data_IF_331678396874
#
_entry.id   IF_331678396874
#
_cell.length_a   1.000
_cell.length_b   1.000
_cell.length_c   1.000
_cell.angle_alpha   90.00
_cell.angle_beta   90.00
_cell.angle_gamma   90.00
#
_symmetry.space_group_name_H-M   'P 1'
#
loop_
_entity.id
_entity.type
_entity.pdbx_description
1 polymer ?
#
# COMPACT_ATOMS: atom_id res chain seq x y z
N UNK A 1 -2.32 3.43 -7.57
CA UNK A 1 -2.84 2.26 -8.28
C UNK A 1 -3.04 0.89 -7.31
N UNK A 2 -4.25 0.42 -7.70
CA UNK A 2 -3.95 -0.82 -7.13
C UNK A 2 -3.84 -2.14 -8.17
N UNK A 3 -2.65 -2.86 -7.70
CA UNK A 3 -2.85 -4.20 -8.33
C UNK A 3 -3.80 -5.45 -8.34
N UNK A 4 -4.66 -6.08 -8.85
CA UNK A 4 -5.36 -7.00 -8.40
C UNK A 4 -4.54 -8.19 -7.49
N UNK A 5 -4.87 -9.15 -7.38
CA UNK A 5 -3.86 -10.20 -6.26
C UNK A 5 -3.89 -10.84 -7.66
N UNK A 6 -4.71 -11.82 -8.50
CA UNK A 6 -4.52 -12.31 -9.54
C UNK A 6 -3.23 -12.20 -10.15
N UNK A 7 -2.83 -10.95 -10.41
CA UNK A 7 -1.58 -10.66 -11.44
C UNK A 7 -0.46 -10.59 -10.54
N UNK A 8 -0.61 -10.91 -8.83
CA UNK A 8 0.77 -10.54 -8.10
C UNK A 8 2.01 -11.62 -8.10
N UNK A 9 1.70 -13.13 -8.78
CA UNK A 9 2.42 -13.78 -8.60
C UNK A 9 3.22 -13.52 -10.12
N UNK A 10 2.54 -13.45 -10.94
CA UNK A 10 3.15 -13.38 -12.61
C UNK A 10 3.97 -11.85 -12.61
N UNK A 11 3.64 -10.79 -12.10
CA UNK A 11 4.50 -9.60 -11.32
C UNK A 11 5.86 -10.25 -10.67
N UNK A 12 5.62 -10.63 -9.56
CA UNK A 12 6.76 -11.02 -9.07
C UNK A 12 7.57 -12.24 -10.04
N UNK A 13 7.17 -13.01 -10.99
CA UNK A 13 7.86 -14.01 -11.65
C UNK A 13 8.20 -13.33 -12.82
N UNK A 14 8.11 -12.05 -12.95
CA UNK A 14 8.77 -10.98 -14.53
C UNK A 14 7.68 -11.60 -15.34
N UNK A 15 6.69 -11.94 -15.55
CA UNK A 15 5.59 -13.06 -16.73
C UNK A 15 4.70 -11.17 -17.16
N UNK A 16 4.54 -10.50 -15.98
CA UNK A 16 3.56 -9.66 -16.30
C UNK A 16 4.74 -8.22 -15.86
N UNK A 17 4.86 -7.83 -16.69
CA UNK A 17 5.78 -6.37 -16.52
C UNK A 17 5.17 -4.72 -17.40
N UNK A 18 4.18 -4.98 -17.22
CA UNK A 18 3.24 -3.93 -18.14
C UNK A 18 1.91 -3.86 -17.14
N UNK A 19 1.35 -2.34 -16.76
CA UNK A 19 0.13 -2.17 -16.62
C UNK A 19 -0.39 -1.05 -17.30
N UNK A 20 -1.34 -1.44 -17.83
CA UNK A 20 -2.16 0.23 -18.64
C UNK A 20 -3.54 0.19 -17.54
N UNK A 21 -3.53 1.88 -17.78
CA UNK A 21 -4.57 2.75 -16.79
C UNK A 21 -5.04 3.78 -17.62
N UNK A 22 -6.40 4.00 -17.45
CA UNK A 22 -6.83 5.74 -17.93
C UNK A 22 -7.20 6.46 -17.01
N UNK A 23 -6.87 7.11 -16.97
CA UNK A 23 -6.32 8.44 -15.79
C UNK A 23 -6.32 10.17 -16.06
N UNK A 24 -7.17 10.60 -15.64
CA UNK A 24 -6.68 12.22 -15.53
C UNK A 24 -5.63 12.79 -15.18
N UNK A 25 -4.94 12.04 -14.00
CA UNK A 25 -3.89 12.16 -13.63
C UNK A 25 -3.01 11.12 -13.00
N UNK A 26 -1.64 10.93 -13.34
CA UNK A 26 -1.12 9.30 -12.93
C UNK A 26 -1.10 9.46 -11.48
N UNK A 27 -1.25 8.11 -10.98
CA UNK A 27 -1.13 8.01 -9.07
C UNK A 27 -0.11 7.58 -8.97
N UNK A 28 1.07 7.25 -10.29
CA UNK A 28 2.87 6.99 -9.52
C UNK A 28 3.84 7.70 -10.49
N UNK A 29 4.93 7.85 -10.72
CA UNK A 29 6.19 8.29 -11.07
C UNK A 29 7.06 7.69 -11.74
N UNK A 30 7.35 7.66 -12.79
CA UNK A 30 8.77 6.48 -13.21
C UNK A 30 9.97 6.91 -12.68
N UNK A 31 10.56 6.19 -12.21
CA UNK A 31 11.75 5.95 -11.28
C UNK A 31 11.27 6.31 -9.58
N UNK A 32 9.38 6.41 -9.56
CA UNK A 32 9.01 5.83 -8.50
C UNK A 32 9.00 4.78 -7.82
N UNK A 33 8.42 4.36 -6.26
CA UNK A 33 8.13 2.97 -6.57
C UNK A 33 6.97 3.01 -5.84
N UNK A 34 6.01 1.47 -6.03
CA UNK A 34 4.52 1.48 -6.01
C UNK A 34 4.43 0.69 -4.43
N UNK A 35 4.48 1.01 -3.57
CA UNK A 35 4.09 -0.50 -2.46
C UNK A 35 2.46 -0.63 -2.67
N UNK A 36 2.52 -2.28 -2.07
CA UNK A 36 1.34 -2.74 -1.88
C UNK A 36 1.40 -3.90 -0.33
N UNK A 37 0.31 -4.19 -0.46
CA UNK A 37 0.65 -5.60 0.78
C UNK A 37 1.21 -6.72 0.31
N UNK A 38 1.46 -6.85 -0.81
CA UNK A 38 2.39 -8.23 -1.57
C UNK A 38 3.56 -7.67 -1.46
N UNK A 39 4.01 -6.63 -1.85
CA UNK A 39 5.62 -6.41 -1.84
C UNK A 39 5.52 -5.01 -2.83
N UNK A 40 7.02 -4.58 -3.09
CA UNK A 40 7.22 -3.12 -3.25
C UNK A 40 7.31 -3.73 -5.12
N UNK A 41 6.93 -2.92 -5.80
CA UNK A 41 6.92 -2.64 -7.31
C UNK A 41 8.22 -1.61 -7.52
N UNK A 42 8.77 -1.49 -8.40
CA UNK A 42 9.34 -0.28 -9.09
C UNK A 42 8.73 0.00 -9.93
N UNK A 43 8.81 1.85 -10.65
CA UNK A 43 7.76 2.13 -11.24
C UNK A 43 8.86 2.73 -12.50
N UNK A 44 9.34 1.58 -13.76
CA UNK A 44 10.22 2.20 -14.61
C UNK A 44 9.65 3.20 -15.05
N UNK A 45 8.64 3.29 -15.70
CA UNK A 45 8.31 3.99 -17.04
C UNK A 45 6.87 4.22 -16.50
N UNK A 46 6.61 5.33 -17.29
CA UNK A 46 4.97 5.93 -17.44
C UNK A 46 4.73 6.48 -18.45
N UNK A 47 4.50 6.24 -19.57
CA UNK A 47 4.18 7.07 -20.91
C UNK A 47 2.49 7.20 -21.20
N UNK A 48 2.37 8.05 -21.47
CA UNK A 48 1.10 8.45 -22.76
C UNK A 48 1.02 7.47 -23.77
N UNK A 49 -0.03 6.76 -24.13
CA UNK A 49 -0.23 6.20 -25.24
C UNK A 49 -1.56 6.14 -26.08
N UNK A 50 -1.43 6.08 -27.22
CA UNK A 50 -3.04 6.36 -27.81
C UNK A 50 -3.16 4.62 -28.69
N UNK A 51 -2.13 4.04 -28.87
CA UNK A 51 -2.36 2.46 -29.35
C UNK A 51 -1.32 1.65 -28.27
N UNK A 52 -2.04 0.37 -28.59
CA UNK A 52 -1.50 -1.02 -27.59
C UNK A 52 -1.14 -2.31 -28.85
N UNK A 53 -0.14 -2.92 -28.34
CA UNK A 53 0.36 -4.04 -29.50
C UNK A 53 -0.53 -5.21 -28.69
N UNK A 54 -0.06 -6.24 -29.39
CA UNK A 54 -0.52 -7.46 -29.08
C UNK A 54 0.25 -8.02 -27.87
N UNK A 55 1.82 -7.60 -28.29
CA UNK A 55 2.89 -8.09 -27.33
C UNK A 55 3.00 -7.06 -25.90
N UNK A 56 2.44 -5.84 -26.11
CA UNK A 56 1.69 -5.04 -25.01
C UNK A 56 0.88 -6.12 -24.05
N UNK A 57 0.00 -6.17 -24.81
CA UNK A 57 -1.31 -6.87 -23.84
C UNK A 57 -0.99 -7.58 -23.29
N UNK A 58 -0.34 -9.05 -23.91
CA UNK A 58 0.67 -10.23 -23.09
C UNK A 58 1.42 -9.70 -22.44
N UNK A 59 2.36 -9.08 -22.10
CA UNK A 59 3.17 -8.55 -21.21
C UNK A 59 2.49 -7.79 -20.07
N UNK A 60 1.82 -7.22 -20.54
CA UNK A 60 0.16 -7.12 -19.11
C UNK A 60 -0.55 -7.78 -18.88
N UNK A 61 -0.25 -9.12 -19.31
CA UNK A 61 -1.18 -10.43 -18.45
C UNK A 61 -2.38 -10.70 -19.32
N UNK A 62 -2.59 -10.11 -20.71
CA UNK A 62 -4.42 -10.34 -21.41
C UNK A 62 -3.69 -10.77 -22.82
N UNK A 63 -4.72 -11.67 -23.34
CA UNK A 63 -4.63 -12.68 -24.12
C UNK A 63 -4.95 -11.99 -25.51
N UNK A 64 -5.31 -10.82 -25.21
CA UNK A 64 -5.50 -9.73 -26.69
C UNK A 64 -5.67 -8.63 -25.73
N UNK A 65 -5.12 -7.35 -27.03
CA UNK A 65 -5.77 -6.23 -27.26
C UNK A 65 -7.16 -5.69 -26.56
N UNK A 66 -8.16 -6.33 -27.55
CA UNK A 66 -9.56 -6.36 -26.66
C UNK A 66 -9.72 -7.16 -25.41
N UNK A 67 -9.43 -7.64 -24.74
CA UNK A 67 -9.02 -7.86 -23.41
C UNK A 67 -8.64 -7.21 -22.27
N UNK A 68 -7.69 -6.51 -22.96
CA UNK A 68 -7.01 -5.30 -22.36
C UNK A 68 -7.92 -4.15 -22.29
N UNK A 69 -8.36 -3.91 -23.48
CA UNK A 69 -8.94 -2.62 -23.70
C UNK A 69 -9.67 -2.41 -22.63
N UNK A 70 -11.08 -3.36 -22.73
CA UNK A 70 -12.21 -3.80 -22.24
C UNK A 70 -11.76 -3.31 -20.43
N UNK A 71 -10.61 -3.86 -19.89
CA UNK A 71 -10.19 -3.39 -18.83
C UNK A 71 -10.09 -2.19 -17.80
N UNK A 72 -9.77 -1.53 -18.94
CA UNK A 72 -9.63 0.00 -18.85
C UNK A 72 -10.78 0.93 -19.65
N UNK A 73 -11.64 -0.17 -19.73
CA UNK A 73 -13.26 1.02 -20.15
C UNK A 73 -14.18 1.47 -19.00
N UNK A 74 -14.82 2.30 -19.57
CA UNK A 74 -15.26 3.52 -18.36
C UNK A 74 -14.73 4.23 -17.81
N UNK A 75 -13.50 4.74 -18.07
CA UNK A 75 -12.65 4.85 -17.11
C UNK A 75 -12.37 6.82 -18.08
N UNK A 76 -12.25 7.50 -17.71
CA UNK A 76 -11.67 8.62 -17.80
C UNK A 76 -10.38 9.02 -18.30
N UNK A 77 -10.02 9.84 -19.14
CA UNK A 77 -8.60 10.51 -19.11
C UNK A 77 -7.87 9.24 -19.89
N UNK A 78 -6.10 10.03 -20.15
CA UNK A 78 -5.30 9.44 -21.21
C UNK A 78 -5.16 7.91 -20.56
N UNK A 79 -4.76 6.81 -21.54
CA UNK A 79 -4.23 5.87 -21.39
C UNK A 79 -2.52 5.75 -21.53
N UNK A 80 -2.71 5.34 -20.32
CA UNK A 80 -1.15 5.09 -19.80
C UNK A 80 -0.70 3.71 -19.97
N UNK A 81 0.80 3.86 -20.21
CA UNK A 81 1.46 2.38 -19.94
C UNK A 81 2.28 2.29 -19.13
N UNK A 82 2.22 1.46 -18.54
CA UNK A 82 3.43 1.68 -16.88
C UNK A 82 3.81 0.50 -17.25
N UNK A 83 5.60 1.11 -17.30
CA UNK A 83 6.46 -0.29 -17.04
C UNK A 83 6.39 -0.92 -15.46
N UNK A 84 6.47 -1.70 -15.21
CA UNK A 84 6.82 -2.18 -13.76
C UNK A 84 7.67 -3.49 -13.41
N UNK A 85 8.80 -3.67 -12.18
CA UNK A 85 9.33 -4.77 -11.52
C UNK A 85 8.82 -4.79 -10.10
N UNK A 86 9.05 -6.61 -9.63
CA UNK A 86 8.72 -6.80 -8.61
C UNK A 86 10.46 -6.40 -7.71
N UNK A 87 10.57 -5.90 -6.65
CA UNK A 87 12.17 -5.43 -5.91
C UNK A 87 11.83 -5.77 -5.35
N UNK A 88 10.77 -6.40 -4.42
CA UNK A 88 11.16 -7.29 -2.67
C UNK A 88 9.95 -7.24 -2.14
N UNK A 89 10.11 -7.75 -1.06
CA UNK A 89 8.77 -7.93 -0.23
C UNK A 89 8.25 -6.60 0.63
N UNK A 90 6.90 -6.39 1.02
CA UNK A 90 6.73 -4.84 1.92
C UNK A 90 8.06 -5.33 3.35
N UNK A 91 8.97 -4.33 2.78
CA UNK A 91 9.39 -4.02 4.24
C UNK A 91 8.93 -3.49 5.58
N UNK A 92 7.73 -3.44 5.99
CA UNK A 92 6.84 -3.08 6.91
C UNK A 92 6.40 -4.42 7.76
N UNK A 93 6.44 -5.91 6.75
CA UNK A 93 6.11 -7.18 7.64
C UNK A 93 7.32 -7.81 7.97
N UNK A 94 8.88 -7.42 7.55
CA UNK A 94 9.95 -7.33 8.55
C UNK A 94 10.01 -6.78 9.68
N UNK A 95 9.49 -5.68 9.48
CA UNK A 95 9.40 -4.63 10.87
C UNK A 95 8.54 -4.69 11.63
N UNK A 96 7.13 -5.12 11.58
CA UNK A 96 6.00 -5.05 12.26
C UNK A 96 6.26 -6.53 13.12
N UNK A 97 7.28 -7.62 12.28
CA UNK A 97 7.41 -8.86 13.34
C UNK A 97 8.64 -9.02 13.64
N UNK A 98 9.40 -7.70 13.69
CA UNK A 98 10.51 -7.53 14.79
C UNK A 98 9.94 -6.84 16.46
N UNK A 99 10.71 -6.91 16.95
CA UNK A 99 10.95 -6.83 18.49
C UNK A 99 11.80 -5.40 18.79
N UNK A 100 12.68 -5.52 17.80
CA UNK A 100 13.87 -4.45 17.58
C UNK A 100 12.95 -2.92 18.06
N UNK A 101 13.33 -2.01 18.58
CA UNK A 101 13.20 -0.73 18.39
C UNK A 101 13.81 0.15 18.08
N UNK A 102 15.33 0.08 18.29
CA UNK A 102 16.24 0.80 18.52
C UNK A 102 16.46 2.04 17.23
N UNK A 103 16.55 3.23 17.50
CA UNK A 103 16.52 4.09 17.15
C UNK A 103 14.91 4.76 16.69
N UNK A 104 14.04 3.97 17.07
CA UNK A 104 12.36 4.25 17.27
C UNK A 104 11.82 5.93 17.89
N UNK A 105 12.04 6.97 17.30
CA UNK A 105 11.04 8.47 17.86
C UNK A 105 10.07 8.30 17.22
N UNK A 106 9.21 9.11 18.38
CA UNK A 106 7.92 8.85 18.01
C UNK A 106 7.36 10.39 18.51
N UNK A 107 6.42 11.20 18.65
CA UNK A 107 6.01 12.21 19.29
C UNK A 107 4.76 11.57 20.24
N UNK A 108 4.70 12.69 21.16
CA UNK A 108 3.84 12.25 21.99
C UNK A 108 2.48 11.77 22.16
N UNK A 109 2.03 12.55 20.90
CA UNK A 109 0.97 12.19 19.82
C UNK A 109 0.79 10.77 19.21
N UNK A 110 1.77 10.35 18.98
CA UNK A 110 2.19 9.30 18.04
C UNK A 110 1.99 8.38 19.06
N UNK A 111 2.84 8.23 20.47
CA UNK A 111 2.61 7.51 21.77
C UNK A 111 1.21 7.34 22.01
N UNK A 112 0.73 8.58 22.22
CA UNK A 112 -1.04 8.53 22.85
C UNK A 112 -2.16 7.82 21.71
N UNK A 113 -1.55 7.52 20.35
CA UNK A 113 -2.35 7.19 19.41
C UNK A 113 -1.64 5.73 19.41
N UNK A 114 -0.87 5.44 19.65
CA UNK A 114 -0.19 3.92 19.58
C UNK A 114 -1.01 3.05 20.89
N UNK A 115 -1.09 4.03 22.32
CA UNK A 115 -1.89 3.27 23.71
C UNK A 115 -3.57 2.93 23.25
N UNK A 116 -3.85 4.05 22.39
CA UNK A 116 -4.90 4.42 22.17
C UNK A 116 -5.80 3.09 21.25
N UNK A 117 -4.58 2.16 20.44
CA UNK A 117 -4.78 1.55 19.50
C UNK A 117 -4.16 0.14 20.71
N UNK A 118 -3.83 0.07 21.32
CA UNK A 118 -3.34 -1.38 22.02
C UNK A 118 -4.69 -1.54 23.20
N UNK A 119 -5.16 -0.51 23.67
CA UNK A 119 -6.32 -0.40 24.31
C UNK A 119 -7.67 -0.77 23.75
N UNK A 120 -7.53 -0.90 22.27
CA UNK A 120 -9.09 -1.21 21.87
C UNK A 120 -8.67 -1.49 20.75
N UNK A 121 -8.06 -3.03 20.50
CA UNK A 121 -8.13 -4.07 19.33
C UNK A 121 -9.20 -4.09 18.66
N UNK A 122 -9.32 -4.27 17.48
CA UNK A 122 -10.52 -4.23 16.72
C UNK A 122 -11.30 -3.26 16.49
N UNK A 123 -11.17 -2.27 17.19
CA UNK A 123 -12.70 -1.19 17.06
C UNK A 123 -12.60 -0.64 15.82
N UNK A 124 -13.61 0.11 15.00
CA UNK A 124 -13.63 0.71 13.82
C UNK A 124 -13.14 1.67 13.99
N UNK A 125 -12.51 2.37 12.69
CA UNK A 125 -11.51 3.27 12.79
C UNK A 125 -12.39 4.76 12.71
N UNK A 126 -13.73 4.36 12.50
CA UNK A 126 -14.88 5.51 12.99
C UNK A 126 -14.91 6.20 14.56
N UNK A 127 -15.23 5.03 15.48
CA UNK A 127 -15.67 5.24 16.44
C UNK A 127 -14.24 5.32 17.34
N UNK A 128 -13.42 4.53 17.11
CA UNK A 128 -11.87 5.27 17.77
C UNK A 128 -11.62 6.37 17.57
N UNK A 129 -11.64 6.53 16.21
CA UNK A 129 -11.18 8.53 16.02
C UNK A 129 -12.63 9.20 16.81
N UNK A 130 -13.71 8.95 16.96
CA UNK A 130 -15.27 9.72 17.91
C UNK A 130 -14.36 9.53 18.94
N UNK A 131 -13.94 8.34 19.75
CA UNK A 131 -14.13 8.38 21.18
C UNK A 131 -12.52 9.47 21.94
N UNK A 132 -11.87 9.85 20.88
CA UNK A 132 -10.88 10.94 20.94
C UNK A 132 -11.38 11.89 20.70
N UNK A 133 -12.84 12.57 19.70
CA UNK A 133 -12.86 14.07 19.31
C UNK A 133 -12.32 14.32 18.11
N UNK A 134 -11.91 13.24 17.16
CA UNK A 134 -10.72 13.44 15.64
C UNK A 134 -12.25 12.94 14.78
N UNK A 135 -11.68 13.63 13.61
CA UNK A 135 -12.19 13.37 12.32
C UNK A 135 -11.18 12.33 11.73
N UNK A 136 -12.17 11.18 11.23
CA UNK A 136 -12.00 9.90 10.31
C UNK A 136 -10.84 10.37 9.67
N UNK A 137 -10.81 11.07 9.15
CA UNK A 137 -9.80 11.04 7.85
C UNK A 137 -8.33 11.42 8.36
N UNK A 138 -8.06 12.58 8.80
CA UNK A 138 -7.16 13.14 9.91
C UNK A 138 -6.35 11.69 10.50
N UNK A 139 -7.52 11.06 11.88
CA UNK A 139 -7.21 9.81 12.16
C UNK A 139 -6.72 8.44 11.35
N UNK A 140 -7.41 8.44 10.40
CA UNK A 140 -6.77 7.27 9.79
C UNK A 140 -4.83 7.67 9.10
N UNK A 141 -4.89 8.63 8.58
CA UNK A 141 -3.92 9.09 8.23
C UNK A 141 -2.29 8.89 9.14
N UNK A 142 -2.67 9.15 10.40
CA UNK A 142 -1.93 8.97 11.55
C UNK A 142 -1.28 7.64 11.97
N UNK A 143 -2.72 6.86 11.71
CA UNK A 143 -2.47 5.07 11.79
C UNK A 143 -1.81 4.63 10.71
N UNK A 144 -2.01 5.42 9.68
CA UNK A 144 -0.97 5.08 8.39
C UNK A 144 0.61 5.43 8.61
N UNK A 145 0.82 6.57 9.44
CA UNK A 145 1.93 6.59 9.59
C UNK A 145 2.72 5.43 10.61
N UNK A 146 1.90 5.37 11.79
CA UNK A 146 2.05 4.36 12.83
C UNK A 146 2.61 2.80 12.15
N UNK A 147 1.38 2.35 10.81
CA UNK A 147 1.65 1.43 10.23
C UNK A 147 3.01 1.48 9.32
N UNK A 148 3.40 2.73 8.73
CA UNK A 148 4.61 2.67 7.95
C UNK A 148 5.88 2.47 8.80
N UNK A 149 5.90 2.62 9.92
CA UNK A 149 7.38 2.51 11.01
C UNK A 149 6.98 0.65 11.55
N UNK A 150 5.99 -0.09 11.29
CA UNK A 150 5.43 -1.54 11.24
C UNK A 150 5.27 -1.51 12.86
N UNK A 151 4.77 -0.70 13.70
CA UNK A 151 4.10 -0.65 15.16
C UNK A 151 2.24 -0.99 15.13
N UNK A 152 1.86 -0.73 13.91
CA UNK A 152 0.46 -1.24 14.07
C UNK A 152 -0.22 -2.17 12.78
N UNK A 153 -1.30 -2.96 12.94
CA UNK A 153 -1.38 -4.08 11.85
C UNK A 153 -3.08 -3.20 11.47
N UNK A 154 -3.84 -3.33 10.26
CA UNK A 154 -4.91 -3.70 10.22
C UNK A 154 -5.31 -4.93 9.76
N UNK A 155 -6.53 -5.09 10.52
CA UNK A 155 -8.01 -5.59 10.09
C UNK A 155 -8.73 -5.44 9.30
N UNK A 156 -9.70 -6.67 9.35
CA UNK A 156 -10.51 -6.42 8.61
C UNK A 156 -11.78 -5.62 9.19
N UNK A 157 -11.64 -5.38 10.43
CA UNK A 157 -12.32 -4.29 11.40
C UNK A 157 -11.43 -3.80 12.33
N UNK A 158 -10.93 -2.28 12.16
CA UNK A 158 -9.98 -1.91 12.72
C UNK A 158 -8.53 -1.84 12.67
N UNK A 159 -8.33 -2.01 14.25
CA UNK A 159 -6.46 -1.69 14.33
C UNK A 159 -6.04 -2.73 15.68
N UNK A 160 -4.59 -3.28 15.28
CA UNK A 160 -4.20 -4.20 16.25
C UNK A 160 -3.01 -3.62 17.14
N UNK A 161 -1.97 -3.56 17.81
CA UNK A 161 -0.81 -3.72 17.61
C UNK A 161 0.07 -4.55 16.83
N UNK A 162 1.70 -4.48 16.31
CA UNK A 162 2.10 -5.18 15.88
C UNK A 162 3.15 -5.73 17.26
N UNK A 163 3.82 -7.09 17.23
CA UNK A 163 5.19 -7.28 17.95
C UNK A 163 5.88 -6.09 17.98
N UNK A 164 6.09 -5.14 16.97
CA UNK A 164 6.88 -3.99 17.18
C UNK A 164 6.59 -2.73 17.80
N UNK A 165 5.17 -2.57 17.92
CA UNK A 165 4.28 -1.73 18.23
C UNK A 165 3.84 -2.10 20.01
N UNK A 166 4.26 -3.33 20.48
CA UNK A 166 4.13 -3.78 21.80
C UNK A 166 5.12 -3.79 22.59
N UNK A 167 6.58 -3.65 21.72
CA UNK A 167 8.07 -4.04 22.42
C UNK A 167 8.28 -2.52 22.72
N UNK A 168 7.65 -1.28 21.77
CA UNK A 168 7.73 0.19 22.12
C UNK A 168 7.22 0.71 23.20
N UNK A 169 5.92 0.15 23.39
CA UNK A 169 5.34 0.45 24.74
C UNK A 169 6.12 0.13 26.05
N UNK A 170 6.68 -1.31 25.70
CA UNK A 170 7.20 -1.71 26.99
C UNK A 170 8.16 -0.73 27.73
N UNK A 171 8.82 -0.47 26.53
CA UNK A 171 10.14 0.64 26.89
C UNK A 171 9.84 1.91 27.19
N UNK A 172 8.43 2.17 26.98
CA UNK A 172 7.68 3.61 27.71
C UNK A 172 7.55 3.53 29.06
N UNK A 173 7.40 2.12 29.51
CA UNK A 173 6.62 1.56 30.38
C UNK A 173 7.56 1.34 31.77
N UNK A 174 8.80 1.25 31.49
CA UNK A 174 10.28 1.17 32.20
C UNK A 174 10.97 2.35 32.72
#
# INVERSE_FOLDING_TARGET
MLIRVADWQRIRSGEVTLQFRRWKRPTVRAGGTLRTSLGVLAIDAVDVVSRVSRAEAVAAGFPTVAALMSSVEGREGSLYRIRLRFVGEDPRIALRSSSDVDGLELSEAAVALLRLIAANPGVRAADLAASVGREKLPFKADVRKLKAKGLTESLEVGYRLSPRGEAYLRTLDT
#
